data_IF_893331319338
#
_entry.id   IF_893331319338
#
_cell.length_a   1.000
_cell.length_b   1.000
_cell.length_c   1.000
_cell.angle_alpha   90.00
_cell.angle_beta   90.00
_cell.angle_gamma   90.00
#
_symmetry.space_group_name_H-M   'P 1'
#
loop_
_entity.id
_entity.type
_entity.pdbx_description
1 polymer ?
#
# COMPACT_ATOMS: atom_id res chain seq x y z
N UNK A 1 -5.63 -16.63 1.27
CA UNK A 1 -5.36 -16.10 0.07
C UNK A 1 -4.87 -14.93 -0.17
N UNK A 2 -4.31 -14.43 -0.22
CA UNK A 2 -3.71 -13.15 -1.08
C UNK A 2 -3.54 -12.80 -2.87
N UNK A 3 -3.99 -11.94 -2.83
CA UNK A 3 -3.74 -11.17 -4.17
C UNK A 3 -2.93 -10.17 -4.42
N UNK A 4 -1.82 -10.23 -5.02
CA UNK A 4 -0.86 -8.83 -5.15
C UNK A 4 -1.09 -7.84 -6.29
N UNK A 5 -1.30 -6.63 -5.88
CA UNK A 5 -0.77 -5.64 -7.00
C UNK A 5 0.16 -4.97 -7.10
N UNK A 6 0.48 -5.62 -8.56
CA UNK A 6 1.66 -5.20 -9.00
C UNK A 6 1.61 -3.70 -10.44
N UNK A 7 2.60 -2.95 -10.46
CA UNK A 7 2.41 -2.41 -11.17
C UNK A 7 3.82 -2.00 -11.88
N UNK A 8 3.89 -1.99 -13.30
CA UNK A 8 5.45 -1.74 -13.46
C UNK A 8 6.62 -2.89 -13.30
N UNK A 9 6.44 -3.88 -12.39
CA UNK A 9 7.00 -4.86 -11.59
C UNK A 9 7.10 -3.93 -10.20
N UNK A 10 6.83 -3.12 -9.55
CA UNK A 10 6.48 -2.76 -8.12
C UNK A 10 5.48 -3.23 -7.39
N UNK A 11 5.50 -4.17 -6.39
CA UNK A 11 4.70 -4.26 -5.48
C UNK A 11 4.19 -3.53 -5.00
N UNK A 12 2.59 -2.60 -4.92
CA UNK A 12 2.02 -1.55 -4.61
C UNK A 12 0.89 -2.07 -2.68
N UNK A 13 0.50 -3.06 -3.07
CA UNK A 13 0.69 -3.85 -2.19
C UNK A 13 -0.78 -5.29 -2.51
N UNK A 14 -2.31 -4.79 -1.95
CA UNK A 14 -2.55 -6.31 -2.52
C UNK A 14 -4.27 -6.46 -1.67
N UNK A 15 -4.78 -7.81 -1.79
CA UNK A 15 -6.17 -7.97 -1.22
C UNK A 15 -5.99 -9.35 -0.40
N UNK A 16 -6.25 -8.75 0.72
CA UNK A 16 -6.20 -10.27 1.50
C UNK A 16 -7.06 -10.98 1.82
N UNK A 17 -8.09 -11.71 1.26
CA UNK A 17 -9.54 -12.35 1.69
C UNK A 17 -9.17 -13.25 2.64
N UNK A 18 -8.20 -13.94 3.22
CA UNK A 18 -8.52 -14.52 4.28
C UNK A 18 -8.50 -13.77 5.53
N UNK A 19 -7.95 -12.40 5.67
CA UNK A 19 -8.22 -11.20 6.77
C UNK A 19 -9.04 -10.24 6.54
N UNK A 20 -9.63 -10.42 4.90
CA UNK A 20 -10.87 -9.25 4.82
C UNK A 20 -10.53 -7.92 4.72
N UNK A 21 -9.37 -7.65 3.91
CA UNK A 21 -8.89 -6.43 3.87
C UNK A 21 -8.38 -6.13 2.84
N UNK A 22 -8.40 -4.63 2.11
CA UNK A 22 -6.57 -4.32 1.56
C UNK A 22 -5.51 -4.01 2.38
N UNK A 23 -3.91 -3.96 1.31
CA UNK A 23 -3.27 -3.98 2.20
C UNK A 23 -2.38 -2.60 1.16
N UNK A 24 -1.67 -2.01 1.81
CA UNK A 24 -0.69 -0.95 0.87
C UNK A 24 0.90 -1.21 1.61
N UNK A 25 1.71 -1.80 1.12
CA UNK A 25 3.06 -2.01 1.57
C UNK A 25 3.55 -0.74 1.87
N UNK A 26 4.46 -0.36 2.96
CA UNK A 26 5.15 0.30 3.47
C UNK A 26 5.73 1.07 2.66
N UNK A 27 7.06 -0.25 1.99
CA UNK A 27 8.32 0.30 1.05
C UNK A 27 7.79 1.18 0.17
N UNK A 28 6.32 1.25 -0.73
CA UNK A 28 5.81 1.78 -1.34
C UNK A 28 6.30 3.25 -1.24
N UNK A 29 5.89 4.01 0.03
CA UNK A 29 5.77 5.19 0.52
C UNK A 29 6.89 6.04 0.21
N UNK A 30 6.74 7.07 -0.04
CA UNK A 30 8.02 7.59 -0.78
C UNK A 30 8.38 8.99 0.06
N UNK A 31 6.79 9.58 0.52
CA UNK A 31 7.06 10.97 1.07
C UNK A 31 5.92 10.69 1.77
N UNK A 32 5.55 11.79 3.24
CA UNK A 32 4.44 12.19 3.75
C UNK A 32 3.15 12.48 2.46
N UNK A 33 3.54 12.53 1.64
CA UNK A 33 2.15 13.53 0.56
C UNK A 33 1.74 11.69 0.01
N UNK A 34 2.60 10.87 -0.03
CA UNK A 34 1.98 9.58 -0.34
C UNK A 34 1.29 8.80 1.25
N UNK A 35 1.54 9.17 2.50
CA UNK A 35 0.72 8.76 3.55
C UNK A 35 -0.41 9.52 3.91
N UNK A 36 -0.68 10.77 3.36
CA UNK A 36 -1.71 11.82 3.64
C UNK A 36 -2.75 11.23 2.75
N UNK A 37 -2.10 10.85 1.28
CA UNK A 37 -3.21 10.25 0.72
C UNK A 37 -3.70 8.86 0.97
N UNK A 38 -3.21 7.75 1.94
CA UNK A 38 -3.02 6.93 2.30
C UNK A 38 -4.37 6.98 3.62
N UNK A 39 -3.97 8.23 4.93
CA UNK A 39 -5.05 8.54 5.64
C UNK A 39 -6.60 8.87 4.81
N UNK A 40 -6.80 9.85 4.01
CA UNK A 40 -7.46 10.18 3.29
C UNK A 40 -8.45 9.53 2.50
N UNK A 41 -8.13 8.10 2.42
CA UNK A 41 -8.58 7.34 1.69
C UNK A 41 -8.93 5.71 2.85
N UNK A 42 -9.27 6.38 4.09
CA UNK A 42 -8.97 5.51 5.13
C UNK A 42 -8.30 4.11 5.56
N UNK A 43 -7.40 4.23 4.75
CA UNK A 43 -6.27 3.36 5.70
C UNK A 43 -5.44 3.79 6.55
N UNK A 44 -5.12 2.61 7.14
CA UNK A 44 -4.77 3.06 9.24
C UNK A 44 -3.14 2.15 8.77
N UNK A 45 -2.56 2.44 9.25
CA UNK A 45 -1.00 2.30 9.77
C UNK A 45 -1.11 0.87 10.64
N UNK A 46 -0.45 0.09 10.48
CA UNK A 46 -0.59 -1.49 10.92
C UNK A 46 1.02 -1.79 10.86
N UNK A 47 1.28 -2.13 11.95
CA UNK A 47 2.95 -2.24 12.96
C UNK A 47 2.71 -3.87 13.33
N UNK A 48 3.75 -5.09 12.63
CA UNK A 48 3.75 -6.19 13.04
C UNK A 48 5.14 -6.31 13.74
N UNK A 49 5.28 -7.06 14.57
CA UNK A 49 6.42 -7.56 14.63
C UNK A 49 6.44 -9.01 15.22
N UNK A 50 7.78 -9.68 14.50
CA UNK A 50 7.76 -10.88 14.84
C UNK A 50 8.11 -11.31 15.64
N UNK A 51 7.69 -12.75 16.47
CA UNK A 51 8.53 -12.72 17.79
C UNK A 51 10.00 -13.45 18.25
N UNK A 52 10.23 -13.34 17.02
CA UNK A 52 12.02 -14.26 16.60
C UNK A 52 12.64 -13.23 16.07
N UNK A 53 11.79 -11.83 15.89
CA UNK A 53 13.01 -11.02 15.12
C UNK A 53 12.98 -9.25 15.43
N UNK A 54 14.42 -8.82 14.88
CA UNK A 54 13.89 -7.17 15.51
C UNK A 54 13.34 -6.74 14.29
N UNK A 55 13.15 -7.48 13.27
CA UNK A 55 12.20 -6.85 11.97
C UNK A 55 10.63 -6.29 12.31
N UNK A 56 10.33 -5.16 11.46
CA UNK A 56 8.91 -4.99 11.78
C UNK A 56 8.42 -4.59 10.95
N UNK A 57 7.13 -5.49 10.62
CA UNK A 57 6.91 -4.96 9.22
C UNK A 57 5.75 -4.08 9.31
N UNK A 58 5.86 -3.55 8.72
CA UNK A 58 4.59 -1.92 8.51
C UNK A 58 3.76 -2.00 7.58
N UNK A 59 2.76 -1.67 7.51
CA UNK A 59 1.48 -1.42 5.84
C UNK A 59 0.74 -1.11 6.52
N UNK A 60 -0.09 -0.66 4.95
CA UNK A 60 -1.44 0.17 5.49
C UNK A 60 -2.60 -1.20 5.18
N UNK A 61 -3.60 -0.54 5.63
CA UNK A 61 -5.01 -1.15 5.33
C UNK A 61 -6.12 -0.67 5.48
N UNK A 62 -7.01 -0.72 4.79
CA UNK A 62 -8.59 -0.54 4.64
C UNK A 62 -9.34 -1.63 4.47
N UNK A 63 -10.62 -1.71 4.24
CA UNK A 63 -11.68 -2.49 4.46
C UNK A 63 -11.66 -3.09 3.09
N UNK A 64 -12.23 -4.37 2.60
CA UNK A 64 -12.10 -5.22 1.81
C UNK A 64 -13.34 -3.96 0.53
N UNK A 65 -14.47 -4.02 0.97
CA UNK A 65 -15.22 -3.48 0.44
C UNK A 65 -15.31 -1.76 -0.07
N UNK A 66 -14.04 -1.26 1.09
CA UNK A 66 -13.76 -0.35 -0.02
C UNK A 66 -13.11 -0.13 -0.72
N UNK A 67 -13.60 0.05 -1.97
CA UNK A 67 -13.22 0.19 -3.42
C UNK A 67 -13.11 0.85 -3.89
N UNK A 68 -13.73 2.05 -3.46
CA UNK A 68 -13.08 3.67 -3.76
C UNK A 68 -11.92 4.17 -3.45
N UNK A 69 -11.46 4.01 -2.18
CA UNK A 69 -10.59 4.43 -1.15
C UNK A 69 -9.41 3.42 -1.95
N UNK A 70 -9.43 2.48 -2.30
CA UNK A 70 -8.30 1.45 -2.83
C UNK A 70 -7.94 2.08 -3.92
N UNK A 71 -9.30 2.43 -5.13
CA UNK A 71 -8.70 3.33 -6.41
C UNK A 71 -8.14 4.39 -6.63
N UNK A 72 -8.62 5.35 -5.70
CA UNK A 72 -7.87 6.63 -5.26
C UNK A 72 -6.19 6.35 -4.83
N UNK A 73 -6.11 5.40 -4.17
CA UNK A 73 -4.62 5.24 -3.37
C UNK A 73 -4.30 4.62 -5.05
N UNK A 74 -4.60 3.59 -5.88
CA UNK A 74 -3.73 2.66 -6.89
C UNK A 74 -3.43 3.68 -8.25
N UNK A 75 -4.70 4.69 -8.38
CA UNK A 75 -3.99 5.80 -9.20
C UNK A 75 -2.68 6.59 -8.46
N UNK A 76 -2.65 7.23 -7.53
CA UNK A 76 -1.73 7.89 -6.79
C UNK A 76 -0.47 7.51 -6.76
N UNK A 77 -0.26 5.76 -6.45
CA UNK A 77 1.43 5.36 -6.46
C UNK A 77 1.74 5.68 -7.56
N UNK A 78 0.05 4.51 -8.89
CA UNK A 78 0.67 4.64 -10.14
C UNK A 78 1.19 5.77 -10.39
N UNK A 79 0.99 7.03 -10.45
CA UNK A 79 1.37 8.27 -10.64
C UNK A 79 2.72 8.41 -10.17
N UNK A 80 2.65 8.14 -8.60
CA UNK A 80 3.86 8.30 -7.97
C UNK A 80 5.08 7.80 -8.23
N UNK A 81 4.87 6.22 -8.49
CA UNK A 81 5.97 5.51 -9.35
C UNK A 81 6.35 5.91 -10.56
N UNK A 82 5.67 6.20 -11.73
CA UNK A 82 5.82 6.46 -12.99
C UNK A 82 6.82 7.85 -12.87
N UNK A 83 6.40 9.13 -12.03
CA UNK A 83 6.83 10.53 -11.46
C UNK A 83 8.35 10.29 -11.15
N UNK A 84 8.70 8.70 -10.33
CA UNK A 84 10.10 8.52 -9.11
C UNK A 84 10.33 7.76 -9.70
N UNK A 85 10.36 6.51 -10.55
CA UNK A 85 11.05 5.33 -10.45
C UNK A 85 11.11 5.32 -12.17
N UNK A 86 10.50 5.66 -12.88
CA UNK A 86 10.54 5.70 -14.11
C UNK A 86 10.83 6.75 -15.46
N UNK A 87 10.66 8.20 -14.24
CA UNK A 87 10.94 9.02 -15.13
C UNK A 87 12.68 9.44 -15.15
N UNK A 88 12.87 9.34 -16.81
CA UNK A 88 13.88 9.60 -17.75
C UNK A 88 14.13 10.90 -17.23
N UNK A 89 15.07 11.67 -16.31
CA UNK A 89 15.68 12.97 -17.06
C UNK A 89 16.36 12.48 -18.24
#
# INVERSE_FOLDING_TARGET
MQIAIIYKGVKIGGINRGHKHNFISSNIILDGADEAVLINNGFVRKTKTQASSSHVHVYWINKIDDVEGLDNVLVHFSTSIDRRLFSTL
#
